data_IF_748454934690
#
_entry.id   IF_748454934690
#
_cell.length_a   1.000
_cell.length_b   1.000
_cell.length_c   1.000
_cell.angle_alpha   90.00
_cell.angle_beta   90.00
_cell.angle_gamma   90.00
#
_symmetry.space_group_name_H-M   'P 1'
#
loop_
_entity.id
_entity.type
_entity.pdbx_description
1 polymer ?
#
# COMPACT_ATOMS: atom_id res chain seq x y z
N UNK A 1 22.70 -6.27 20.87
CA UNK A 1 22.25 -6.39 19.24
C UNK A 1 21.40 -7.69 19.18
N UNK A 2 20.60 -7.80 18.01
CA UNK A 2 19.68 -8.52 17.53
C UNK A 2 19.95 -8.59 16.53
N UNK A 3 20.08 -10.67 16.26
CA UNK A 3 19.92 -11.27 15.18
C UNK A 3 19.17 -11.82 14.52
N UNK A 4 18.83 -10.96 13.46
CA UNK A 4 17.58 -12.11 11.90
C UNK A 4 17.79 -12.87 11.25
N UNK A 5 16.94 -14.12 10.97
CA UNK A 5 17.55 -14.94 10.18
C UNK A 5 16.32 -14.88 8.97
N UNK A 6 16.66 -15.18 7.88
CA UNK A 6 15.60 -14.37 6.66
C UNK A 6 15.46 -15.80 6.02
N UNK A 7 14.92 -16.88 6.01
CA UNK A 7 14.77 -18.04 4.88
C UNK A 7 13.86 -17.38 3.49
N UNK A 8 14.79 -17.24 2.33
CA UNK A 8 14.41 -17.61 1.18
C UNK A 8 13.25 -18.59 0.98
N UNK A 9 12.07 -18.16 0.55
CA UNK A 9 10.97 -19.38 0.26
C UNK A 9 11.37 -19.40 -1.96
N UNK A 10 11.28 -20.49 -2.09
CA UNK A 10 11.28 -21.09 -3.62
C UNK A 10 9.80 -20.20 -4.38
N UNK A 11 8.95 -19.90 -3.39
CA UNK A 11 7.55 -19.25 -4.76
C UNK A 11 7.68 -18.21 -3.97
N UNK A 12 6.99 -16.93 -4.48
CA UNK A 12 6.57 -15.81 -3.82
C UNK A 12 5.16 -15.90 -3.70
N UNK A 13 4.69 -15.84 -2.23
CA UNK A 13 3.51 -15.82 -1.81
C UNK A 13 2.64 -15.18 -2.86
N UNK A 14 2.78 -14.30 -3.39
CA UNK A 14 1.80 -13.26 -3.68
C UNK A 14 2.45 -12.66 -5.00
N UNK A 15 1.36 -12.96 -5.72
CA UNK A 15 1.10 -12.13 -7.21
C UNK A 15 0.99 -10.94 -7.52
N UNK A 16 2.15 -10.25 -8.54
CA UNK A 16 2.59 -8.65 -8.18
C UNK A 16 2.35 -8.36 -9.78
N UNK A 17 1.63 -8.09 -10.78
CA UNK A 17 1.53 -8.07 -12.10
C UNK A 17 2.90 -6.60 -12.25
N UNK A 18 2.54 -5.60 -11.44
CA UNK A 18 3.22 -4.56 -11.75
C UNK A 18 4.10 -4.76 -10.47
N UNK A 19 5.25 -4.59 -10.54
CA UNK A 19 6.51 -4.82 -9.73
C UNK A 19 7.03 -3.17 -8.87
N UNK A 20 7.06 -2.34 -9.93
CA UNK A 20 7.49 -1.09 -9.74
C UNK A 20 6.27 0.01 -9.31
N UNK A 21 5.26 -0.17 -9.98
CA UNK A 21 3.65 0.34 -9.68
C UNK A 21 3.54 -0.38 -7.79
N UNK A 22 3.47 -1.36 -7.83
CA UNK A 22 3.52 -1.84 -6.60
C UNK A 22 4.45 -0.83 -5.15
N UNK A 23 5.61 -1.27 -5.63
CA UNK A 23 6.52 -0.44 -4.93
C UNK A 23 7.05 0.73 -4.56
N UNK A 24 6.03 1.72 -5.44
CA UNK A 24 5.75 2.94 -5.79
C UNK A 24 4.69 3.45 -4.87
N UNK A 25 3.45 2.49 -5.26
CA UNK A 25 2.40 2.77 -4.11
C UNK A 25 3.16 2.60 -2.68
N UNK A 26 3.35 1.83 -2.28
CA UNK A 26 3.94 1.15 -0.95
C UNK A 26 4.72 2.13 -0.37
N UNK A 27 5.86 2.85 -1.49
CA UNK A 27 6.90 4.51 -0.96
C UNK A 27 5.90 5.68 -0.63
N UNK A 28 4.78 5.59 -1.53
CA UNK A 28 3.76 6.79 -1.16
C UNK A 28 2.77 6.35 -0.35
N UNK A 29 2.51 5.30 0.16
CA UNK A 29 1.83 5.24 1.64
C UNK A 29 2.79 5.56 2.64
N UNK A 30 4.08 4.78 2.50
CA UNK A 30 4.78 5.14 3.99
C UNK A 30 5.69 6.38 4.03
N UNK A 31 5.23 6.93 3.10
CA UNK A 31 5.51 8.66 2.69
C UNK A 31 6.45 9.21 3.73
N UNK A 32 4.97 9.42 4.28
CA UNK A 32 4.23 10.57 5.66
C UNK A 32 3.67 9.76 6.63
N UNK A 33 4.77 9.34 7.67
CA UNK A 33 4.22 8.57 9.02
C UNK A 33 3.47 9.14 10.19
N UNK A 34 2.77 9.99 9.94
CA UNK A 34 1.70 10.23 10.83
C UNK A 34 0.24 10.48 9.60
N UNK A 35 0.22 10.31 8.64
CA UNK A 35 -0.97 10.68 7.66
C UNK A 35 -1.45 9.35 8.16
N UNK A 36 -2.83 9.27 7.16
CA UNK A 36 -4.15 8.36 6.93
C UNK A 36 -3.25 7.75 5.47
N UNK A 37 -3.16 6.34 4.82
CA UNK A 37 -2.89 5.88 3.37
C UNK A 37 -3.22 6.90 2.59
N UNK A 38 -4.36 7.03 2.61
CA UNK A 38 -5.26 7.81 1.45
C UNK A 38 -4.42 9.16 1.60
N UNK A 39 -4.26 10.09 2.59
CA UNK A 39 -3.75 11.29 2.60
C UNK A 39 -2.07 10.75 2.09
N UNK A 40 -1.53 10.01 2.67
CA UNK A 40 -0.08 10.09 2.14
C UNK A 40 -0.13 9.28 0.52
N UNK A 41 -0.88 9.03 0.15
CA UNK A 41 -0.50 8.56 -1.51
C UNK A 41 -1.48 9.38 -2.22
N UNK A 42 -2.22 10.20 -1.99
CA UNK A 42 -2.97 11.40 -2.65
C UNK A 42 -1.64 12.70 -2.33
N UNK A 43 -1.20 12.87 -1.81
CA UNK A 43 -0.22 13.91 -1.24
C UNK A 43 1.59 13.37 -2.04
N UNK A 44 1.79 12.52 -2.28
CA UNK A 44 3.07 11.92 -2.84
C UNK A 44 2.87 11.47 -4.38
N UNK A 45 1.77 10.93 -5.08
CA UNK A 45 1.40 10.59 -6.01
C UNK A 45 0.59 11.28 -6.76
N UNK A 46 -0.24 12.10 -6.54
CA UNK A 46 -0.71 13.03 -7.24
C UNK A 46 -2.41 12.82 -7.68
N UNK A 47 -2.66 11.84 -6.97
CA UNK A 47 -3.94 11.21 -7.06
C UNK A 47 -4.99 11.83 -6.74
N UNK A 48 -6.08 12.34 -7.46
CA UNK A 48 -7.45 13.05 -6.38
C UNK A 48 -7.81 12.23 -5.64
N UNK A 49 -8.43 12.80 -4.04
CA UNK A 49 -8.72 12.27 -3.52
C UNK A 49 -10.25 11.44 -3.50
N UNK A 50 -10.77 11.84 -4.28
CA UNK A 50 -11.97 11.28 -4.62
C UNK A 50 -12.19 9.84 -4.91
N UNK A 51 -10.78 9.72 -6.26
CA UNK A 51 -10.39 8.24 -6.62
C UNK A 51 -10.42 7.55 -5.82
N UNK A 52 -9.65 7.76 -5.00
CA UNK A 52 -8.63 7.14 -3.86
C UNK A 52 -9.47 6.57 -2.71
N UNK A 53 -10.44 7.55 -2.32
CA UNK A 53 -12.15 7.04 -1.79
C UNK A 53 -12.83 6.20 -2.00
N UNK A 54 -13.24 5.91 -3.31
CA UNK A 54 -13.55 5.28 -3.99
C UNK A 54 -13.03 3.91 -3.84
N UNK A 55 -11.92 3.84 -4.15
CA UNK A 55 -11.17 2.43 -4.33
C UNK A 55 -11.02 1.93 -2.99
N UNK A 56 -10.94 2.70 -1.70
CA UNK A 56 -10.68 2.74 -0.74
C UNK A 56 -12.44 2.09 -0.04
N UNK A 57 -13.36 2.37 -0.55
CA UNK A 57 -14.71 2.12 -0.10
C UNK A 57 -14.82 0.88 -0.30
N UNK A 58 -14.51 0.45 -2.16
CA UNK A 58 -14.75 -0.51 -2.89
C UNK A 58 -13.83 -2.00 -2.02
N UNK A 59 -12.95 -1.57 -1.55
CA UNK A 59 -11.85 -2.42 -1.29
C UNK A 59 -12.53 -2.62 0.44
N UNK A 60 -13.30 -2.04 1.24
CA UNK A 60 -13.51 -2.05 2.22
C UNK A 60 -12.46 -1.48 3.43
N UNK A 61 -11.96 -0.51 3.17
CA UNK A 61 -10.77 -0.03 3.90
C UNK A 61 -11.38 1.06 4.37
N UNK A 62 -11.17 1.40 5.80
CA UNK A 62 -11.43 2.74 6.22
C UNK A 62 -10.39 3.73 5.82
N UNK A 63 -10.69 5.06 5.76
CA UNK A 63 -10.44 6.13 4.56
C UNK A 63 -9.62 6.86 5.56
N UNK A 64 -9.57 6.37 6.95
CA UNK A 64 -8.48 7.16 8.08
C UNK A 64 -7.19 5.81 8.63
N UNK A 65 -7.26 4.90 7.56
CA UNK A 65 -6.48 3.88 7.79
C UNK A 65 -5.04 4.17 7.96
N UNK A 66 -4.05 3.96 8.66
CA UNK A 66 -2.63 4.22 8.76
C UNK A 66 -2.20 2.92 7.83
N UNK A 67 -1.03 3.46 6.83
CA UNK A 67 -0.36 2.49 5.92
C UNK A 67 0.02 1.30 6.39
N UNK A 68 0.67 1.58 7.94
CA UNK A 68 1.16 0.56 8.65
C UNK A 68 0.09 -0.64 8.81
N UNK A 69 -0.95 0.13 8.68
CA UNK A 69 -2.66 -1.25 9.51
C UNK A 69 -3.17 -1.97 8.34
N UNK A 70 -2.39 -1.92 6.56
CA UNK A 70 -2.51 -2.55 5.59
C UNK A 70 -2.14 -3.88 5.74
N UNK A 71 -2.76 -4.53 5.28
CA UNK A 71 -2.06 -6.18 4.85
C UNK A 71 -1.38 -5.95 3.46
N UNK A 72 -0.97 -7.21 3.17
CA UNK A 72 -0.22 -6.88 2.49
C UNK A 72 -0.96 -6.98 0.69
N UNK A 73 -2.00 -8.13 1.13
CA UNK A 73 -3.01 -7.95 0.12
C UNK A 73 -3.65 -6.58 -0.05
N UNK A 74 -4.09 -5.85 0.71
CA UNK A 74 -4.72 -4.31 0.41
C UNK A 74 -3.72 -3.80 -0.23
N UNK A 75 -2.18 -3.83 -0.20
CA UNK A 75 -1.34 -3.21 -0.57
C UNK A 75 -1.05 -3.32 -1.96
N UNK A 76 -1.61 -4.82 -2.47
CA UNK A 76 -1.62 -5.49 -4.20
C UNK A 76 -2.67 -5.26 -4.48
N UNK A 77 -4.29 -4.91 -4.16
CA UNK A 77 -5.22 -4.62 -4.40
C UNK A 77 -5.23 -3.03 -4.90
N UNK A 78 -4.79 -2.49 -3.82
CA UNK A 78 -4.53 -1.09 -4.09
C UNK A 78 -3.80 -0.57 -5.23
N UNK A 79 -2.23 -1.27 -5.60
CA UNK A 79 -1.52 -1.14 -7.00
C UNK A 79 -2.27 -1.29 -8.28
N UNK A 80 -3.02 -2.54 -7.74
CA UNK A 80 -4.05 -3.02 -9.03
C UNK A 80 -4.74 -1.89 -9.67
N UNK A 81 -5.85 -0.90 -8.85
CA UNK A 81 -6.61 -0.16 -8.99
C UNK A 81 -6.53 0.83 -9.23
N UNK A 82 -5.24 1.67 -8.56
CA UNK A 82 -4.91 2.87 -8.86
C UNK A 82 -4.41 3.53 -10.10
#
# INVERSE_FOLDING_TARGET
SVVIRLKIGNECKYEIENKKKFFSVVKCAFAQRRKTALNSISNTMGVPKAKLTEIFEELGLDINIRPEKLTMENLIELSKKI
#
